data_IF_303964963088
#
_entry.id   IF_303964963088
#
_cell.length_a   1.000
_cell.length_b   1.000
_cell.length_c   1.000
_cell.angle_alpha   90.00
_cell.angle_beta   90.00
_cell.angle_gamma   90.00
#
_symmetry.space_group_name_H-M   'P 1'
#
loop_
_entity.id
_entity.type
_entity.pdbx_description
1 polymer ?
#
# COMPACT_ATOMS: atom_id res chain seq x y z
N UNK A 1 -18.51 7.42 15.59
CA UNK A 1 -19.51 7.02 14.32
C UNK A 1 -18.70 5.93 13.80
N UNK A 2 -19.39 4.83 13.38
CA UNK A 2 -19.18 3.83 12.50
C UNK A 2 -18.58 4.02 10.75
N UNK A 3 -17.02 3.45 10.91
CA UNK A 3 -16.62 3.55 9.41
C UNK A 3 -17.50 2.79 8.60
N UNK A 4 -17.60 3.52 7.41
CA UNK A 4 -17.66 2.77 5.78
C UNK A 4 -16.93 1.96 5.32
N UNK A 5 -17.27 1.00 4.54
CA UNK A 5 -16.68 -0.11 4.19
C UNK A 5 -15.74 0.65 2.68
N UNK A 6 -14.99 -0.18 2.84
CA UNK A 6 -13.91 0.08 1.45
C UNK A 6 -15.01 0.70 0.14
N UNK A 7 -16.19 -0.82 0.22
CA UNK A 7 -16.95 -1.01 -1.07
C UNK A 7 -17.92 0.43 -1.14
N UNK A 8 -18.49 0.65 0.45
CA UNK A 8 -19.19 2.09 0.16
C UNK A 8 -18.70 3.36 0.07
N UNK A 9 -17.37 3.65 0.01
CA UNK A 9 -16.60 4.61 -0.44
C UNK A 9 -16.35 4.87 -1.74
N UNK A 10 -15.78 3.45 -2.63
CA UNK A 10 -15.97 3.19 -3.87
C UNK A 10 -17.26 4.09 -4.47
N UNK A 11 -18.65 3.32 -3.82
CA UNK A 11 -20.20 3.81 -4.39
C UNK A 11 -20.12 4.98 -4.68
N UNK A 12 -19.64 6.10 -3.40
CA UNK A 12 -19.76 7.35 -3.81
C UNK A 12 -18.93 7.75 -4.32
N UNK A 13 -17.96 7.53 -4.56
CA UNK A 13 -16.50 8.07 -5.90
C UNK A 13 -16.95 8.04 -6.71
N UNK A 14 -17.80 6.82 -7.35
CA UNK A 14 -18.45 6.63 -8.58
C UNK A 14 -19.57 7.16 -8.91
N UNK A 15 -20.83 7.78 -7.75
CA UNK A 15 -21.36 8.27 -8.35
C UNK A 15 -21.04 10.19 -8.12
N UNK A 16 -19.78 10.70 -8.04
CA UNK A 16 -19.53 11.75 -8.18
C UNK A 16 -19.55 12.25 -6.71
N UNK A 17 -19.60 11.92 -5.49
CA UNK A 17 -19.84 12.18 -4.37
C UNK A 17 -18.17 12.45 -4.03
N UNK A 18 -17.86 13.44 -3.22
CA UNK A 18 -16.95 13.56 -2.28
C UNK A 18 -17.21 12.28 -0.63
N UNK A 19 -15.70 11.67 -0.52
CA UNK A 19 -15.72 10.98 0.27
C UNK A 19 -14.25 11.46 1.07
N UNK A 20 -14.43 11.16 3.20
CA UNK A 20 -13.02 11.17 3.67
C UNK A 20 -12.16 10.17 3.97
N UNK A 21 -11.14 10.02 3.56
CA UNK A 21 -10.58 8.56 3.70
C UNK A 21 -9.51 9.39 4.74
N UNK A 22 -8.91 8.43 5.77
CA UNK A 22 -8.03 8.62 7.05
C UNK A 22 -6.85 7.79 6.73
N UNK A 23 -5.76 8.07 7.30
CA UNK A 23 -4.77 6.86 7.24
C UNK A 23 -3.97 6.54 8.42
N UNK A 24 -3.34 5.67 8.32
CA UNK A 24 -2.75 5.21 10.19
C UNK A 24 -2.10 6.44 10.48
N UNK A 25 -2.75 6.25 12.22
CA UNK A 25 -2.11 6.81 13.27
C UNK A 25 -0.62 6.68 13.37
N UNK A 26 -0.22 5.92 12.68
CA UNK A 26 1.65 5.55 13.13
C UNK A 26 2.19 6.51 11.83
N UNK A 27 1.54 7.02 10.58
CA UNK A 27 2.00 7.45 9.79
C UNK A 27 1.70 9.40 9.78
N UNK A 28 0.79 9.81 9.02
CA UNK A 28 0.43 11.13 9.08
C UNK A 28 -0.79 11.40 10.53
N UNK A 29 -1.91 10.56 10.26
CA UNK A 29 -2.75 10.66 11.22
C UNK A 29 -3.62 11.75 10.91
N UNK A 30 -3.83 11.75 9.29
CA UNK A 30 -5.03 12.83 8.73
C UNK A 30 -6.14 12.59 8.32
N UNK A 31 -6.85 12.71 7.59
CA UNK A 31 -8.18 12.75 6.71
C UNK A 31 -7.86 13.84 5.79
N UNK A 32 -8.29 13.29 4.55
CA UNK A 32 -8.31 13.87 3.45
C UNK A 32 -9.82 13.64 2.72
N UNK A 33 -10.76 15.23 1.95
CA UNK A 33 -11.70 15.22 1.30
C UNK A 33 -10.97 14.81 -0.14
N UNK A 34 -11.99 13.51 -0.73
CA UNK A 34 -11.46 12.84 -1.98
C UNK A 34 -12.62 13.16 -3.09
N UNK A 35 -12.51 13.38 -4.00
CA UNK A 35 -13.34 13.22 -5.13
C UNK A 35 -12.48 12.27 -6.73
N UNK A 36 -13.36 11.83 -7.41
CA UNK A 36 -12.92 11.39 -8.54
C UNK A 36 -12.61 12.68 -9.23
N UNK A 37 -11.02 12.90 -9.79
CA UNK A 37 -11.09 13.95 -11.04
C UNK A 37 -12.12 14.28 -11.64
N UNK A 38 -12.71 13.41 -12.54
CA UNK A 38 -13.63 13.00 -13.95
C UNK A 38 -14.97 14.26 -13.00
N UNK A 39 -15.19 13.95 -12.04
CA UNK A 39 -16.31 15.13 -11.26
C UNK A 39 -15.92 16.05 -10.85
N UNK A 40 -14.90 16.45 -10.99
CA UNK A 40 -14.81 17.85 -10.45
C UNK A 40 -15.01 18.84 -11.25
N UNK A 41 -15.35 19.44 -10.19
CA UNK A 41 -16.27 21.13 -10.51
C UNK A 41 -16.13 22.61 -9.84
N UNK A 42 -16.69 23.70 -9.94
CA UNK A 42 -15.95 24.61 -9.34
C UNK A 42 -16.36 24.80 -8.11
N UNK A 43 -17.88 24.29 -8.10
CA UNK A 43 -18.19 23.90 -6.61
C UNK A 43 -17.76 22.90 -5.67
N UNK A 44 -17.17 21.76 -6.19
CA UNK A 44 -16.37 20.87 -5.57
C UNK A 44 -15.14 21.51 -4.92
N UNK A 45 -14.44 21.79 -6.00
CA UNK A 45 -13.21 22.90 -5.62
C UNK A 45 -13.33 24.15 -4.46
N UNK A 46 -14.91 24.72 -4.68
CA UNK A 46 -15.10 25.73 -3.94
C UNK A 46 -14.66 25.18 -2.25
N UNK A 47 -15.98 23.84 -2.19
CA UNK A 47 -16.12 23.47 -0.91
C UNK A 47 -14.75 22.98 -0.36
N UNK A 48 -13.59 22.06 -0.91
CA UNK A 48 -12.79 21.88 -0.66
C UNK A 48 -11.45 22.73 -0.21
N UNK A 49 -11.74 24.18 -0.69
CA UNK A 49 -11.09 25.20 0.02
C UNK A 49 -11.51 26.05 0.87
N UNK A 50 -12.88 26.01 0.85
CA UNK A 50 -13.39 26.46 2.32
C UNK A 50 -13.47 25.43 3.58
N UNK A 51 -13.72 24.08 3.36
CA UNK A 51 -14.03 23.52 4.14
C UNK A 51 -13.10 22.27 4.67
N UNK A 52 -12.18 22.05 3.61
CA UNK A 52 -11.03 21.65 3.85
C UNK A 52 -9.88 22.37 4.35
N UNK A 53 -9.62 23.32 3.36
CA UNK A 53 -8.39 24.42 4.17
C UNK A 53 -6.74 23.67 3.71
N UNK A 54 -6.58 22.45 3.56
CA UNK A 54 -5.27 22.34 2.74
C UNK A 54 -5.05 22.71 1.69
N UNK A 55 -3.83 21.79 1.12
CA UNK A 55 -2.89 22.08 -0.21
C UNK A 55 -4.07 21.38 -1.18
N UNK A 56 -4.95 21.90 -2.27
CA UNK A 56 -5.90 21.16 -2.91
C UNK A 56 -4.89 20.75 -4.15
N UNK A 57 -4.57 19.12 -4.19
CA UNK A 57 -4.01 18.71 -5.21
C UNK A 57 -4.50 17.71 -5.69
N UNK A 58 -3.86 17.41 -7.28
CA UNK A 58 -4.42 16.02 -8.03
C UNK A 58 -3.66 15.01 -8.23
N UNK A 59 -4.19 13.80 -7.77
CA UNK A 59 -3.28 12.91 -7.59
C UNK A 59 -3.53 11.98 -9.26
N UNK A 60 -1.91 11.66 -9.33
CA UNK A 60 -2.33 11.10 -10.74
C UNK A 60 -0.89 9.65 -10.69
N UNK A 61 -1.65 8.63 -11.83
CA UNK A 61 -0.73 7.91 -11.89
C UNK A 61 0.40 8.44 -12.70
N UNK A 62 1.56 7.28 -13.01
CA UNK A 62 3.12 7.53 -13.48
C UNK A 62 3.10 7.75 -14.73
N UNK A 63 2.24 7.07 -15.13
CA UNK A 63 2.02 7.32 -16.59
C UNK A 63 1.08 8.13 -17.53
N UNK A 64 0.32 8.44 -16.49
CA UNK A 64 -0.45 10.24 -16.66
C UNK A 64 0.95 11.10 -16.35
N UNK A 65 1.52 11.19 -15.71
CA UNK A 65 2.22 11.93 -15.46
C UNK A 65 3.25 12.08 -16.64
N UNK A 66 4.31 11.01 -17.03
CA UNK A 66 4.31 10.54 -18.47
C UNK A 66 3.75 11.48 -19.38
N UNK A 67 3.28 10.89 -19.79
CA UNK A 67 2.07 11.28 -20.35
C UNK A 67 1.75 13.24 -21.16
N UNK A 68 1.94 13.85 -19.75
CA UNK A 68 1.91 15.22 -19.94
C UNK A 68 3.38 15.94 -19.76
N UNK A 69 4.13 15.46 -19.57
CA UNK A 69 5.82 15.79 -19.50
C UNK A 69 5.90 15.92 -18.19
N UNK A 70 4.85 15.60 -17.14
CA UNK A 70 5.33 16.54 -15.47
C UNK A 70 6.72 15.88 -15.05
N UNK A 71 7.47 16.58 -14.97
CA UNK A 71 9.16 16.42 -14.51
C UNK A 71 8.15 16.21 -12.72
N UNK A 72 8.91 15.79 -11.96
CA UNK A 72 8.89 15.69 -10.74
C UNK A 72 9.57 17.23 -9.73
N UNK A 73 8.98 17.64 -9.20
CA UNK A 73 9.20 19.14 -8.43
C UNK A 73 10.88 19.20 -8.27
N UNK A 74 11.20 18.60 -7.32
CA UNK A 74 12.78 18.16 -7.09
C UNK A 74 13.88 16.53 -7.41
N UNK A 75 15.04 17.07 -7.88
CA UNK A 75 15.45 15.36 -7.60
C UNK A 75 16.01 14.52 -6.93
N UNK A 76 16.32 15.48 -5.76
CA UNK A 76 16.07 15.16 -4.56
C UNK A 76 15.29 14.94 -3.28
N UNK A 77 14.02 14.18 -2.82
CA UNK A 77 13.34 14.29 -2.53
C UNK A 77 13.63 14.10 -0.78
N UNK A 78 13.17 15.09 -0.06
CA UNK A 78 13.82 15.45 1.21
C UNK A 78 12.80 15.25 2.24
N UNK A 79 11.09 14.99 1.87
CA UNK A 79 9.89 14.27 2.41
C UNK A 79 9.81 13.97 2.95
N UNK A 80 9.36 13.54 4.53
CA UNK A 80 9.56 12.89 5.67
C UNK A 80 8.71 11.20 5.20
N UNK A 81 7.47 11.43 4.25
CA UNK A 81 6.86 10.75 3.25
C UNK A 81 7.60 10.26 1.99
N UNK A 82 7.99 10.92 1.09
CA UNK A 82 8.85 10.88 0.10
C UNK A 82 7.90 11.06 -0.89
N UNK A 83 6.32 12.15 -0.56
CA UNK A 83 5.25 12.45 -1.21
C UNK A 83 6.00 13.11 -2.55
N UNK A 84 5.69 12.19 -3.92
CA UNK A 84 6.31 12.49 -4.97
C UNK A 84 5.17 13.80 -5.49
N UNK A 85 5.43 15.03 -5.18
CA UNK A 85 5.12 16.28 -5.97
C UNK A 85 5.91 16.28 -7.20
N UNK A 86 4.83 16.89 -8.36
CA UNK A 86 5.56 17.38 -9.92
C UNK A 86 5.13 18.98 -10.03
N UNK A 87 5.98 19.68 -11.01
CA UNK A 87 5.59 20.90 -11.01
C UNK A 87 4.02 21.22 -11.46
N UNK A 88 4.22 21.85 -10.17
CA UNK A 88 2.56 22.82 -10.22
C UNK A 88 2.04 22.99 -11.69
N UNK A 89 0.69 22.87 -11.92
CA UNK A 89 0.53 23.19 -13.49
C UNK A 89 -0.71 24.35 -13.22
N UNK A 90 -1.40 24.93 -14.79
CA UNK A 90 -2.50 25.38 -15.20
C UNK A 90 -2.69 25.06 -16.57
N UNK A 91 -4.04 24.91 -16.70
CA UNK A 91 -4.76 24.88 -17.95
C UNK A 91 -3.72 26.46 -19.10
N UNK A 92 -3.94 25.66 -20.18
CA UNK A 92 -3.17 26.48 -21.31
C UNK A 92 -4.37 27.56 -22.08
N UNK A 93 -5.87 26.94 -21.78
CA UNK A 93 -6.75 27.67 -21.99
C UNK A 93 -8.12 27.53 -21.24
N UNK A 94 -8.97 28.54 -21.18
CA UNK A 94 -10.10 28.69 -20.22
C UNK A 94 -9.85 29.01 -19.17
N UNK A 95 -8.94 29.62 -18.98
CA UNK A 95 -8.84 30.41 -17.40
C UNK A 95 -8.37 31.57 -16.92
N UNK A 96 -8.13 32.71 -16.43
CA UNK A 96 -8.47 33.65 -16.04
C UNK A 96 -6.61 34.04 -15.67
N UNK A 97 -6.96 33.70 -14.02
CA UNK A 97 -5.37 34.04 -13.37
C UNK A 97 -5.05 32.36 -12.61
N UNK A 98 -5.83 31.39 -12.89
CA UNK A 98 -5.80 30.12 -12.40
C UNK A 98 -6.05 30.03 -11.18
N UNK A 99 -6.15 30.65 -10.16
CA UNK A 99 -6.63 30.49 -8.56
C UNK A 99 -8.15 30.19 -8.51
N UNK A 100 -9.17 31.08 -9.42
CA UNK A 100 -10.88 30.86 -9.12
C UNK A 100 -10.88 29.06 -9.11
N UNK A 101 -11.94 28.87 -7.65
CA UNK A 101 -12.53 27.52 -8.17
C UNK A 101 -12.74 27.22 -9.21
N UNK A 102 -13.36 28.00 -10.30
CA UNK A 102 -13.71 27.56 -11.73
C UNK A 102 -12.30 27.21 -12.39
N UNK A 103 -11.69 27.76 -12.38
CA UNK A 103 -10.10 27.92 -13.29
C UNK A 103 -9.28 26.64 -12.46
N UNK A 104 -9.30 26.15 -11.59
CA UNK A 104 -8.89 25.13 -10.78
C UNK A 104 -9.25 23.87 -11.39
N UNK A 105 -10.72 24.20 -11.92
CA UNK A 105 -11.60 22.33 -11.99
C UNK A 105 -11.15 22.71 -13.43
N UNK A 106 -11.01 23.68 -14.27
CA UNK A 106 -10.84 23.99 -15.61
C UNK A 106 -9.41 22.76 -15.97
N UNK A 107 -8.92 23.24 -14.92
CA UNK A 107 -6.89 22.57 -14.37
C UNK A 107 -6.66 21.16 -14.60
N UNK A 108 -7.69 20.71 -13.54
CA UNK A 108 -8.28 19.63 -13.34
C UNK A 108 -8.82 18.62 -14.18
N UNK A 109 -9.71 19.34 -15.40
CA UNK A 109 -10.05 18.55 -16.52
C UNK A 109 -9.44 18.56 -17.77
N UNK A 110 -8.49 19.69 -17.84
CA UNK A 110 -7.61 19.86 -18.94
C UNK A 110 -6.57 18.79 -19.02
N UNK A 111 -5.82 18.45 -17.72
CA UNK A 111 -4.86 17.38 -17.38
C UNK A 111 -5.04 15.90 -17.28
N UNK A 112 -6.58 15.54 -16.97
CA UNK A 112 -7.28 14.20 -16.83
C UNK A 112 -8.20 14.04 -18.14
N UNK A 113 -7.91 15.03 -19.16
CA UNK A 113 -9.21 15.10 -20.69
C UNK A 113 -8.59 13.38 -20.96
N UNK A 114 -9.00 12.38 -21.74
CA UNK A 114 -8.84 11.54 -22.40
C UNK A 114 -7.69 12.01 -23.58
N UNK A 115 -6.82 11.62 -24.00
CA UNK A 115 -5.44 12.23 -24.78
C UNK A 115 -4.85 13.23 -24.72
N UNK A 116 -5.21 13.81 -23.28
CA UNK A 116 -4.45 14.94 -22.85
C UNK A 116 -3.00 15.11 -23.61
N UNK A 117 -2.56 16.25 -24.06
CA UNK A 117 -1.18 16.33 -24.14
C UNK A 117 -0.29 17.27 -23.43
N UNK A 118 1.12 17.50 -23.57
CA UNK A 118 1.80 18.64 -23.11
C UNK A 118 1.42 19.67 -22.75
N UNK A 119 0.93 20.16 -24.32
CA UNK A 119 0.30 21.65 -24.57
C UNK A 119 -0.76 21.84 -23.73
N UNK A 120 -1.60 21.34 -23.65
CA UNK A 120 -3.23 21.13 -22.85
C UNK A 120 -2.84 22.09 -21.86
N UNK A 121 -1.89 21.82 -20.79
CA UNK A 121 -0.68 22.63 -19.62
C UNK A 121 0.05 23.62 -19.79
N UNK A 122 0.08 24.45 -18.88
CA UNK A 122 1.12 25.09 -18.52
C UNK A 122 1.86 24.89 -17.17
N UNK A 123 3.12 25.08 -17.29
CA UNK A 123 4.24 25.33 -15.80
C UNK A 123 4.69 26.33 -15.53
N UNK A 124 4.43 27.48 -13.90
CA UNK A 124 3.90 26.65 -13.35
C UNK A 124 2.44 27.54 -13.42
N UNK A 125 1.74 26.61 -12.20
CA UNK A 125 0.56 26.68 -12.06
C UNK A 125 -0.51 26.81 -10.48
N UNK A 126 -1.75 26.81 -10.26
CA UNK A 126 -2.35 26.85 -9.06
C UNK A 126 -2.88 25.28 -8.94
N UNK A 127 -3.17 24.36 -9.73
CA UNK A 127 -3.02 23.18 -9.23
C UNK A 127 -1.77 22.08 -8.85
N UNK A 128 -1.44 21.09 -8.12
CA UNK A 128 -0.15 20.77 -7.62
C UNK A 128 -0.08 18.98 -7.85
N UNK A 129 0.23 18.80 -8.98
CA UNK A 129 0.38 17.21 -9.38
C UNK A 129 0.93 16.59 -8.08
N UNK A 130 0.32 15.13 -7.97
CA UNK A 130 1.35 14.11 -7.08
C UNK A 130 0.97 13.01 -8.30
N UNK A 131 2.25 12.47 -7.90
CA UNK A 131 2.45 10.98 -9.26
C UNK A 131 2.50 9.82 -7.79
N UNK A 132 1.36 9.26 -7.89
CA UNK A 132 1.09 8.15 -7.27
C UNK A 132 2.10 7.30 -7.47
N UNK A 133 2.76 6.00 -6.46
CA UNK A 133 3.56 4.97 -6.92
C UNK A 133 3.09 3.99 -7.32
N UNK A 134 3.54 3.26 -8.39
CA UNK A 134 3.07 1.96 -8.96
C UNK A 134 2.57 1.09 -8.09
N UNK A 135 1.32 0.33 -8.20
CA UNK A 135 0.96 -0.71 -7.55
C UNK A 135 -0.26 0.03 -6.39
N UNK A 136 -0.39 1.41 -6.13
CA UNK A 136 -1.27 2.48 -5.65
C UNK A 136 -0.86 1.98 -4.27
N UNK A 137 -2.09 1.97 -3.12
CA UNK A 137 -2.05 1.97 -1.56
C UNK A 137 -1.67 0.25 -1.83
N UNK A 138 -0.81 -0.75 -2.06
CA UNK A 138 -0.10 -2.01 -1.78
C UNK A 138 1.05 -1.45 -1.84
N UNK A 139 1.47 -0.62 -2.29
CA UNK A 139 2.81 -0.36 -2.42
C UNK A 139 3.53 0.72 -1.47
N UNK A 140 2.09 1.72 -1.12
CA UNK A 140 1.70 2.75 -0.78
C UNK A 140 1.00 3.73 0.14
N UNK A 141 1.10 3.17 1.79
CA UNK A 141 -0.46 3.64 2.23
C UNK A 141 -0.68 5.27 2.75
N UNK A 142 -1.09 5.82 1.24
CA UNK A 142 -0.78 7.12 1.44
C UNK A 142 -1.65 7.84 0.57
N UNK A 143 -2.69 8.95 0.83
CA UNK A 143 -3.70 9.43 0.21
C UNK A 143 -3.80 9.92 -1.37
N UNK A 144 -2.51 10.09 -1.79
CA UNK A 144 -2.08 10.29 -3.54
C UNK A 144 -2.52 8.93 -3.78
N UNK A 145 -2.29 7.74 -3.15
CA UNK A 145 -1.95 6.50 -4.01
C UNK A 145 -3.46 6.08 -3.63
N UNK A 146 -3.95 6.02 -2.57
CA UNK A 146 -5.51 6.16 -2.19
C UNK A 146 -6.69 6.28 -3.27
N UNK A 147 -6.42 7.95 -3.60
CA UNK A 147 -7.31 8.94 -4.83
C UNK A 147 -7.16 8.19 -6.19
N UNK A 148 -5.78 7.66 -6.50
CA UNK A 148 -6.38 7.25 -7.68
C UNK A 148 -6.92 5.72 -7.93
N UNK A 149 -6.50 4.84 -6.93
CA UNK A 149 -7.01 3.54 -6.60
C UNK A 149 -8.47 3.69 -6.47
N UNK A 150 -9.19 4.35 -5.31
CA UNK A 150 -10.80 4.71 -5.51
C UNK A 150 -11.37 5.06 -7.00
N UNK A 151 -10.72 5.45 -7.28
CA UNK A 151 -11.19 6.42 -8.93
C UNK A 151 -11.34 5.23 -9.99
N UNK A 152 -10.31 4.07 -9.80
CA UNK A 152 -9.52 3.01 -11.02
C UNK A 152 -10.55 2.40 -10.21
N UNK A 153 -11.03 1.82 -9.23
CA UNK A 153 -11.98 0.81 -8.59
C UNK A 153 -13.43 1.10 -9.33
N UNK A 154 -14.05 2.37 -9.09
CA UNK A 154 -14.71 3.43 -9.33
C UNK A 154 -15.11 3.20 -11.00
N UNK A 155 -14.35 2.02 -11.50
CA UNK A 155 -14.13 2.56 -13.22
C UNK A 155 -13.86 4.06 -13.95
N UNK A 156 -13.31 4.73 -12.77
CA UNK A 156 -13.22 6.19 -14.12
C UNK A 156 -11.86 6.18 -14.14
N UNK A 157 -11.10 7.23 -14.32
CA UNK A 157 -9.93 7.67 -15.04
C UNK A 157 -9.09 7.66 -13.51
N UNK A 158 -7.50 7.08 -13.52
CA UNK A 158 -7.39 6.96 -11.76
C UNK A 158 -6.68 8.10 -11.50
N UNK A 159 -7.16 9.17 -11.34
CA UNK A 159 -6.96 10.30 -10.68
C UNK A 159 -8.34 11.10 -9.83
N UNK A 160 -7.56 11.83 -8.81
CA UNK A 160 -8.80 12.22 -7.55
C UNK A 160 -7.99 13.69 -7.15
N UNK A 161 -8.86 14.35 -6.73
CA UNK A 161 -8.88 15.80 -6.30
C UNK A 161 -9.09 15.24 -5.21
N UNK A 162 -7.36 15.77 -4.20
CA UNK A 162 -7.70 15.46 -2.65
C UNK A 162 -7.19 16.99 -1.88
N UNK A 163 -7.47 17.39 -1.26
CA UNK A 163 -7.54 18.06 0.34
C UNK A 163 -7.63 17.86 1.52
N UNK A 164 -6.47 17.80 2.16
CA UNK A 164 -6.58 17.89 3.89
C UNK A 164 -7.44 18.20 4.29
N UNK A 165 -7.93 17.86 5.57
CA UNK A 165 -9.04 18.79 6.19
C UNK A 165 -8.15 19.06 7.64
N UNK A 166 -8.43 20.81 7.50
CA UNK A 166 -8.05 21.25 8.91
C UNK A 166 -8.92 22.26 9.59
N UNK A 167 -8.63 22.29 10.83
CA UNK A 167 -9.83 22.62 11.98
C UNK A 167 -9.74 24.31 11.62
N UNK A 168 -10.93 24.67 12.15
CA UNK A 168 -10.88 26.12 12.38
C UNK A 168 -9.78 26.85 12.48
N UNK A 169 -8.93 26.68 13.51
CA UNK A 169 -7.74 26.89 14.55
C UNK A 169 -6.31 26.89 13.41
N UNK A 170 -6.72 25.89 12.56
CA UNK A 170 -5.41 25.87 11.39
C UNK A 170 -4.81 24.39 12.19
N UNK A 171 -4.99 23.74 12.98
CA UNK A 171 -4.53 22.52 13.17
C UNK A 171 -5.29 21.66 12.15
N UNK A 172 -4.21 20.46 12.21
CA UNK A 172 -4.72 18.98 11.46
C UNK A 172 -5.98 18.78 12.12
N UNK A 173 -7.24 18.40 11.94
CA UNK A 173 -8.39 17.44 12.07
C UNK A 173 -7.93 16.10 12.41
N UNK A 174 -8.24 15.21 13.35
CA UNK A 174 -8.25 14.06 13.69
C UNK A 174 -9.30 13.50 13.89
N UNK A 175 -9.23 11.79 13.58
CA UNK A 175 -10.59 11.55 13.81
C UNK A 175 -11.50 11.94 14.52
N UNK A 176 -11.36 11.79 15.49
CA UNK A 176 -12.93 13.20 16.40
C UNK A 176 -13.37 13.99 15.66
N UNK A 177 -12.35 15.20 14.61
CA UNK A 177 -12.87 16.17 14.14
C UNK A 177 -13.89 15.90 12.88
N UNK A 178 -12.69 14.67 12.71
CA UNK A 178 -13.09 14.26 10.95
C UNK A 178 -14.67 13.39 10.79
N UNK A 179 -15.30 12.93 12.07
CA UNK A 179 -16.58 12.23 12.30
C UNK A 179 -17.80 13.45 12.61
N UNK A 180 -17.42 14.56 13.37
CA UNK A 180 -18.00 15.70 13.25
C UNK A 180 -18.07 16.22 12.09
N UNK A 181 -17.08 16.40 11.44
CA UNK A 181 -16.97 16.81 10.14
C UNK A 181 -17.94 16.13 9.20
N UNK A 182 -17.41 15.07 8.61
CA UNK A 182 -18.55 13.99 7.97
C UNK A 182 -20.04 13.84 8.19
N UNK A 183 -20.94 14.07 9.47
CA UNK A 183 -21.85 14.33 10.17
C UNK A 183 -22.33 15.31 9.70
N UNK A 184 -21.39 16.73 9.86
CA UNK A 184 -21.91 18.07 9.21
C UNK A 184 -22.48 17.71 7.97
N UNK A 185 -21.70 17.35 7.15
CA UNK A 185 -21.45 17.64 5.28
C UNK A 185 -22.00 16.52 4.79
N UNK A 186 -22.67 15.28 5.40
CA UNK A 186 -23.32 14.33 5.76
C UNK A 186 -22.02 13.46 4.02
N UNK A 187 -21.15 13.54 4.44
CA UNK A 187 -19.91 12.45 3.67
C UNK A 187 -19.70 11.23 4.36
N UNK A 188 -19.53 10.32 3.91
CA UNK A 188 -18.84 9.00 4.34
C UNK A 188 -17.19 9.12 4.38
N UNK A 189 -16.98 8.54 5.62
CA UNK A 189 -15.33 8.19 6.05
C UNK A 189 -15.11 6.58 6.16
N UNK A 190 -14.05 6.81 5.67
CA UNK A 190 -13.11 5.39 5.42
C UNK A 190 -11.67 5.44 5.51
N UNK A 191 -11.29 4.23 5.80
CA UNK A 191 -9.67 4.08 5.67
C UNK A 191 -9.03 4.21 4.34
N UNK A 192 -7.33 4.09 4.57
CA UNK A 192 -6.55 3.54 3.78
C UNK A 192 -6.50 1.98 4.49
N UNK A 193 -6.37 1.59 5.44
CA UNK A 193 -6.55 0.34 5.73
C UNK A 193 -7.59 -0.75 4.85
N UNK A 194 -8.47 -0.22 4.78
CA UNK A 194 -9.96 -0.85 4.65
C UNK A 194 -9.55 -0.91 2.98
N UNK A 195 -9.03 0.01 2.46
CA UNK A 195 -9.24 -0.05 1.24
C UNK A 195 -8.06 -0.69 0.74
N UNK A 196 -6.91 -0.84 1.33
CA UNK A 196 -5.64 -2.23 1.44
C UNK A 196 -6.07 -3.72 1.24
N UNK A 197 -6.89 -3.74 2.60
CA UNK A 197 -7.53 -5.20 2.40
C UNK A 197 -8.66 -5.65 1.66
N UNK A 198 -9.46 -4.67 0.89
CA UNK A 198 -10.42 -4.75 0.28
C UNK A 198 -9.57 -5.28 -1.19
N UNK A 199 -8.63 -4.28 -1.54
CA UNK A 199 -7.95 -4.22 -2.90
C UNK A 199 -7.21 -5.77 -2.89
N UNK A 200 -6.42 -6.50 -1.53
CA UNK A 200 -5.65 -7.67 -1.32
C UNK A 200 -7.19 -8.72 -1.40
N UNK A 201 -8.04 -8.70 -1.21
CA UNK A 201 -8.74 -9.72 -1.45
C UNK A 201 -10.00 -9.59 -2.66
N UNK A 202 -9.53 -8.56 -3.36
CA UNK A 202 -10.46 -8.81 -4.44
C UNK A 202 -9.10 -8.62 -6.01
N UNK A 203 -8.03 -8.32 -5.47
CA UNK A 203 -7.19 -8.35 -7.07
C UNK A 203 -6.01 -9.47 -6.32
N UNK A 204 -5.84 -9.82 -7.48
CA UNK A 204 -4.66 -11.16 -7.68
C UNK A 204 -3.33 -10.32 -8.32
N UNK A 205 -2.95 -10.37 -7.41
CA UNK A 205 -1.47 -9.70 -7.59
C UNK A 205 -0.21 -10.44 -8.05
N UNK A 206 -0.29 -12.12 -7.72
CA UNK A 206 0.88 -12.82 -8.14
C UNK A 206 0.37 -13.81 -9.42
N UNK A 207 1.51 -13.96 -10.24
CA UNK A 207 1.42 -15.04 -11.17
C UNK A 207 2.47 -15.97 -10.92
N UNK A 208 1.77 -17.09 -10.66
CA UNK A 208 3.04 -18.37 -11.26
C UNK A 208 4.15 -18.76 -12.25
N UNK A 209 5.11 -19.00 -11.82
CA UNK A 209 6.00 -18.29 -13.49
C UNK A 209 6.28 -19.83 -13.62
N UNK A 210 6.96 -20.43 -12.53
CA UNK A 210 7.54 -22.27 -13.00
C UNK A 210 7.48 -22.48 -11.67
N UNK A 211 7.59 -23.86 -12.04
CA UNK A 211 7.57 -24.70 -11.10
C UNK A 211 8.88 -26.26 -11.09
N UNK A 212 9.53 -26.93 -10.47
CA UNK A 212 10.64 -28.00 -10.56
C UNK A 212 10.71 -28.69 -9.51
N UNK A 213 11.71 -29.61 -9.56
CA UNK A 213 12.11 -29.85 -8.67
C UNK A 213 13.43 -29.32 -7.92
N UNK A 214 13.65 -29.35 -6.70
CA UNK A 214 15.08 -28.50 -6.13
C UNK A 214 15.23 -29.13 -5.09
N UNK A 215 16.82 -30.07 -5.40
CA UNK A 215 17.63 -30.70 -4.14
C UNK A 215 18.36 -29.66 -3.22
N UNK A 216 17.87 -29.77 -2.09
CA UNK A 216 18.58 -29.41 -0.71
C UNK A 216 19.51 -29.64 -0.06
N UNK A 217 20.46 -29.73 1.21
CA UNK A 217 20.59 -29.98 1.80
C UNK A 217 19.94 -29.94 2.75
N UNK A 218 18.55 -30.05 3.01
CA UNK A 218 17.66 -30.61 3.86
C UNK A 218 16.86 -31.64 3.15
N UNK A 219 16.87 -31.88 1.88
CA UNK A 219 16.24 -33.04 0.97
C UNK A 219 15.93 -32.00 -0.20
N UNK A 220 14.81 -33.01 -1.26
CA UNK A 220 14.46 -32.92 -2.56
C UNK A 220 12.79 -32.09 -1.46
N UNK A 221 12.82 -30.74 -2.31
CA UNK A 221 11.37 -30.13 -2.90
C UNK A 221 10.91 -29.83 -3.96
N UNK A 222 9.40 -29.62 -4.11
CA UNK A 222 8.79 -28.75 -5.50
C UNK A 222 9.22 -27.39 -5.04
N UNK A 223 9.62 -26.87 -5.89
CA UNK A 223 9.61 -25.70 -5.88
C UNK A 223 8.75 -24.59 -6.65
N UNK A 224 7.87 -23.68 -6.49
CA UNK A 224 7.10 -23.01 -7.29
C UNK A 224 7.51 -21.63 -7.15
N UNK A 225 7.39 -21.08 -8.17
CA UNK A 225 8.37 -19.25 -8.20
C UNK A 225 7.09 -18.86 -8.68
N UNK A 226 6.56 -17.70 -8.03
CA UNK A 226 5.69 -16.53 -8.35
C UNK A 226 6.21 -14.89 -8.26
N UNK A 227 5.51 -14.39 -9.11
CA UNK A 227 6.29 -13.47 -9.34
C UNK A 227 5.15 -12.06 -8.69
N UNK A 228 5.54 -11.26 -8.30
CA UNK A 228 4.04 -10.12 -8.12
C UNK A 228 4.33 -9.23 -9.52
N UNK A 229 3.38 -9.40 -9.71
CA UNK A 229 2.32 -8.17 -10.89
C UNK A 229 2.73 -6.49 -10.75
N UNK A 230 3.17 -6.41 -9.82
CA UNK A 230 3.18 -4.83 -8.34
C UNK A 230 4.54 -4.29 -8.92
N UNK A 231 5.70 -5.12 -8.55
CA UNK A 231 7.12 -4.41 -8.58
C UNK A 231 7.80 -5.73 -9.11
N UNK A 232 7.79 -6.96 -9.28
CA UNK A 232 8.58 -7.68 -10.82
C UNK A 232 8.90 -8.23 -9.69
N UNK A 233 9.01 -8.50 -8.31
CA UNK A 233 9.76 -9.39 -7.15
C UNK A 233 9.36 -10.46 -7.65
N UNK A 234 9.92 -11.73 -7.44
CA UNK A 234 10.12 -13.06 -7.00
C UNK A 234 9.48 -13.83 -5.62
N UNK A 235 8.84 -14.61 -5.35
CA UNK A 235 8.63 -15.63 -4.35
C UNK A 235 8.89 -16.48 -4.48
N UNK A 236 9.45 -17.40 -3.61
CA UNK A 236 9.60 -18.72 -3.95
C UNK A 236 8.68 -19.62 -2.47
N UNK A 237 8.32 -20.80 -3.06
CA UNK A 237 7.74 -22.14 -2.04
C UNK A 237 7.76 -22.94 -2.39
N UNK A 238 8.58 -23.77 -1.27
CA UNK A 238 9.35 -25.14 -1.46
C UNK A 238 8.31 -25.95 -0.48
N UNK A 239 7.27 -26.92 -1.30
CA UNK A 239 6.71 -27.44 -0.92
C UNK A 239 7.29 -28.90 -0.88
N UNK A 240 6.67 -29.94 0.26
CA UNK A 240 6.87 -31.32 0.64
C UNK A 240 5.83 -32.10 0.68
N UNK A 241 5.52 -33.08 0.16
CA UNK A 241 4.34 -33.90 0.38
C UNK A 241 2.96 -33.14 -0.15
N UNK A 242 2.03 -33.72 -0.65
CA UNK A 242 0.84 -32.79 -1.24
C UNK A 242 0.23 -32.30 -0.04
N UNK A 243 -0.43 -30.86 -0.86
CA UNK A 243 -1.46 -30.61 0.29
C UNK A 243 -3.35 -31.04 -0.46
N UNK A 244 -3.22 -31.22 1.08
CA UNK A 244 -4.93 -32.14 1.19
C UNK A 244 -5.95 -31.18 1.60
N UNK A 245 -7.03 -31.20 1.24
CA UNK A 245 -8.25 -30.40 1.17
C UNK A 245 -8.77 -30.24 2.41
N UNK A 246 -8.59 -31.47 3.06
CA UNK A 246 -9.49 -31.58 4.45
C UNK A 246 -8.34 -31.34 5.88
N UNK A 247 -7.06 -31.37 5.66
CA UNK A 247 -5.71 -31.77 6.57
C UNK A 247 -4.93 -30.52 6.92
N UNK A 248 -4.90 -30.25 7.83
CA UNK A 248 -3.98 -28.66 8.00
C UNK A 248 -2.68 -29.20 7.88
N UNK A 249 -2.13 -28.02 7.07
CA UNK A 249 -1.15 -27.86 6.21
C UNK A 249 0.34 -27.38 7.64
N UNK A 250 1.45 -27.71 7.12
CA UNK A 250 2.38 -27.15 8.04
C UNK A 250 2.81 -25.65 6.91
N UNK A 251 2.45 -24.32 7.63
CA UNK A 251 3.17 -23.50 7.04
C UNK A 251 3.79 -22.43 7.25
N UNK A 252 4.93 -22.56 6.80
CA UNK A 252 5.91 -20.98 7.21
C UNK A 252 5.75 -19.94 6.57
N UNK A 253 5.38 -18.81 6.52
CA UNK A 253 5.50 -17.60 5.39
C UNK A 253 7.04 -16.91 6.27
N UNK A 254 8.08 -16.86 5.12
CA UNK A 254 9.40 -16.63 5.52
C UNK A 254 9.75 -15.28 4.77
N UNK A 255 9.94 -13.71 5.16
CA UNK A 255 10.34 -12.83 5.19
C UNK A 255 11.93 -12.56 4.73
N UNK A 256 12.23 -12.80 2.98
CA UNK A 256 14.08 -12.87 2.83
C UNK A 256 14.93 -11.72 3.89
N UNK A 257 15.73 -12.07 4.28
CA UNK A 257 16.49 -10.97 4.97
C UNK A 257 18.29 -11.29 4.86
N UNK A 258 19.05 -10.54 4.79
CA UNK A 258 20.12 -10.62 4.28
C UNK A 258 20.95 -11.29 6.04
N UNK A 259 20.57 -10.53 7.23
CA UNK A 259 21.60 -10.58 8.08
C UNK A 259 20.78 -11.97 9.01
N UNK A 260 19.83 -12.66 8.78
CA UNK A 260 19.06 -13.50 9.36
C UNK A 260 19.62 -14.85 8.30
N UNK A 261 19.63 -14.69 7.38
CA UNK A 261 19.50 -16.00 5.94
C UNK A 261 20.95 -16.35 5.74
N UNK A 262 21.15 -15.39 5.27
CA UNK A 262 22.87 -15.40 4.34
C UNK A 262 23.82 -15.08 5.43
N UNK A 263 23.79 -13.99 6.72
CA UNK A 263 25.00 -13.91 7.44
C UNK A 263 24.70 -15.08 9.15
N UNK A 264 23.71 -15.72 8.87
CA UNK A 264 22.55 -16.48 9.84
C UNK A 264 23.04 -15.61 11.50
N UNK A 265 22.63 -14.53 11.57
CA UNK A 265 22.96 -13.69 12.88
C UNK A 265 21.90 -13.91 13.57
N UNK A 266 22.56 -14.19 15.28
CA UNK A 266 21.70 -14.25 16.49
C UNK A 266 21.12 -13.21 17.13
N UNK A 267 21.24 -11.84 16.33
CA UNK A 267 21.08 -11.02 16.84
C UNK A 267 19.43 -10.36 17.97
N UNK A 268 18.78 -11.41 17.68
CA UNK A 268 17.45 -11.18 17.40
C UNK A 268 16.71 -11.58 18.96
N UNK A 269 16.65 -11.10 20.09
CA UNK A 269 15.82 -11.75 21.51
C UNK A 269 14.34 -12.46 20.81
N UNK A 270 13.78 -12.29 20.10
CA UNK A 270 12.86 -12.89 19.53
C UNK A 270 12.88 -13.99 18.68
N UNK A 271 13.43 -15.35 19.43
CA UNK A 271 13.61 -16.39 18.36
C UNK A 271 11.97 -16.56 17.62
N UNK A 272 12.61 -16.63 16.52
CA UNK A 272 11.41 -17.15 15.10
C UNK A 272 12.43 -18.51 14.21
N UNK A 273 11.45 -19.04 13.50
CA UNK A 273 11.81 -19.72 12.71
C UNK A 273 12.98 -19.16 11.87
N UNK A 274 14.07 -19.71 12.00
CA UNK A 274 14.98 -19.71 11.14
C UNK A 274 14.83 -20.24 9.93
N UNK A 275 15.15 -19.77 8.57
CA UNK A 275 14.91 -20.09 7.27
C UNK A 275 15.71 -21.81 6.90
N UNK A 276 16.66 -22.13 7.51
CA UNK A 276 16.96 -23.42 7.33
C UNK A 276 16.58 -24.14 8.36
N UNK A 277 15.84 -23.73 9.55
CA UNK A 277 15.40 -24.44 10.44
C UNK A 277 13.68 -25.37 10.42
N UNK A 278 12.89 -24.05 9.27
CA UNK A 278 11.51 -24.16 8.84
C UNK A 278 11.72 -25.17 7.74
N UNK A 279 12.80 -25.02 6.97
CA UNK A 279 13.49 -25.99 5.71
C UNK A 279 13.11 -27.60 6.56
N UNK A 280 14.05 -27.82 7.06
CA UNK A 280 14.40 -28.83 8.18
C UNK A 280 13.21 -29.52 8.45
N UNK A 281 12.55 -29.03 9.08
CA UNK A 281 11.58 -28.77 9.80
C UNK A 281 9.90 -29.54 8.77
N UNK A 282 10.38 -28.82 7.68
CA UNK A 282 8.93 -28.84 6.26
C UNK A 282 9.30 -30.28 5.42
N UNK A 283 10.82 -30.43 5.58
CA UNK A 283 10.95 -31.76 5.07
C UNK A 283 10.97 -32.92 5.56
N UNK A 284 10.91 -32.76 7.06
CA UNK A 284 10.45 -33.93 7.54
C UNK A 284 9.02 -34.02 8.31
N UNK A 285 8.23 -32.91 8.05
CA UNK A 285 6.73 -33.36 8.80
C UNK A 285 6.02 -32.75 7.10
N UNK A 286 6.18 -32.54 6.53
CA UNK A 286 5.81 -32.26 5.05
C UNK A 286 4.81 -30.70 5.23
N UNK A 287 4.59 -29.64 4.53
CA UNK A 287 3.86 -29.22 4.35
C UNK A 287 4.20 -27.90 3.42
N UNK A 288 4.50 -26.65 3.41
CA UNK A 288 4.62 -25.17 2.66
C UNK A 288 5.71 -24.25 3.74
N UNK A 289 6.49 -23.62 2.52
CA UNK A 289 7.29 -22.68 3.14
C UNK A 289 7.19 -21.86 2.15
N UNK A 290 6.67 -20.86 2.78
CA UNK A 290 6.91 -19.06 1.59
C UNK A 290 7.59 -18.60 1.47
N UNK A 291 8.57 -18.08 0.56
CA UNK A 291 9.72 -17.71 1.38
C UNK A 291 9.38 -16.17 0.23
N UNK A 292 8.89 -15.02 1.13
CA UNK A 292 8.43 -13.50 0.66
C UNK A 292 10.10 -13.17 -0.27
N UNK A 293 10.49 -12.81 -1.37
CA UNK A 293 11.28 -12.18 -1.71
C UNK A 293 11.50 -10.74 -0.94
N UNK A 294 12.29 -9.84 -1.19
CA UNK A 294 12.51 -8.51 -0.22
C UNK A 294 14.39 -7.80 -1.30
N UNK A 295 13.93 -7.16 -2.08
CA UNK A 295 14.90 -6.15 -2.02
C UNK A 295 14.95 -5.41 -0.74
N UNK A 296 16.02 -5.77 -0.50
CA UNK A 296 16.74 -4.83 1.01
C UNK A 296 17.65 -3.73 0.25
N UNK A 297 17.33 -2.38 0.09
CA UNK A 297 18.24 -1.42 0.15
C UNK A 297 19.46 -1.29 0.54
N UNK A 298 20.32 0.09 -0.22
CA UNK A 298 21.51 -0.22 0.52
C UNK A 298 21.59 0.35 2.07
N UNK A 299 20.99 1.46 1.94
CA UNK A 299 20.73 2.49 3.05
C UNK A 299 19.71 1.32 4.03
N UNK A 300 18.76 0.50 3.90
CA UNK A 300 18.20 -0.56 4.80
C UNK A 300 19.12 -1.15 5.20
N UNK A 301 20.33 -1.76 4.67
CA UNK A 301 21.26 -2.38 5.22
C UNK A 301 22.34 -1.46 6.07
N UNK A 302 22.66 -0.69 6.11
CA UNK A 302 23.36 0.48 6.18
C UNK A 302 22.86 0.81 7.84
N UNK A 303 21.88 1.31 7.47
CA UNK A 303 21.03 1.24 8.39
C UNK A 303 20.71 0.23 9.86
N UNK A 304 20.31 -0.66 9.53
CA UNK A 304 20.36 -2.19 10.52
C UNK A 304 21.93 -2.40 10.93
N UNK A 305 23.05 -2.19 10.26
CA UNK A 305 24.67 -2.29 10.74
C UNK A 305 24.58 -1.10 11.81
N UNK A 306 24.05 0.01 11.30
CA UNK A 306 24.65 0.71 12.68
C UNK A 306 23.78 1.16 13.48
N UNK A 307 22.59 0.44 13.43
CA UNK A 307 21.33 0.04 14.66
C UNK A 307 22.23 -0.79 15.71
N UNK A 308 22.79 -2.13 14.72
CA UNK A 308 23.85 -2.78 15.73
C UNK A 308 25.22 -2.55 16.24
N UNK A 309 25.22 -1.58 15.69
CA UNK A 309 26.58 -0.69 16.41
C UNK A 309 26.30 0.09 17.59
N UNK A 310 24.92 0.70 17.36
CA UNK A 310 24.87 1.80 18.13
C UNK A 310 24.22 0.69 19.45
N UNK A 311 23.73 -0.61 19.51
CA UNK A 311 23.20 -1.43 20.58
C UNK A 311 24.55 -1.71 21.07
N UNK A 312 25.46 -2.15 20.04
CA UNK A 312 27.13 -2.84 20.93
C UNK A 312 27.54 -2.11 22.07
N UNK A 313 26.85 -0.28 21.52
CA UNK A 313 27.93 0.62 22.31
C UNK A 313 26.92 1.05 23.66
N UNK A 314 25.72 0.54 23.54
CA UNK A 314 25.24 0.47 24.93
C UNK A 314 23.83 1.49 24.70
N UNK A 315 23.61 2.31 23.17
CA UNK A 315 22.59 3.22 23.21
C UNK A 315 21.41 2.80 23.26
N UNK A 316 20.38 3.44 23.54
CA UNK A 316 19.13 3.18 22.95
C UNK A 316 18.34 3.15 22.03
N UNK A 317 18.79 2.11 20.89
CA UNK A 317 18.04 2.10 19.63
C UNK A 317 16.72 1.86 19.85
N UNK A 318 15.53 2.64 19.25
CA UNK A 318 14.30 2.40 19.32
C UNK A 318 14.56 1.03 17.31
N UNK A 319 14.18 0.05 18.18
CA UNK A 319 13.88 -0.61 16.78
C UNK A 319 12.89 -0.29 15.61
N UNK A 320 13.56 -0.02 15.10
CA UNK A 320 12.99 0.10 13.78
C UNK A 320 11.55 -1.08 13.24
N UNK A 321 10.75 -0.81 13.90
CA UNK A 321 9.21 -2.09 13.63
C UNK A 321 9.49 -2.26 12.09
N UNK A 322 9.89 -3.44 11.51
CA UNK A 322 9.65 -3.56 10.48
C UNK A 322 8.57 -3.96 10.56
N UNK A 323 7.18 -3.50 10.24
CA UNK A 323 5.62 -3.57 9.97
C UNK A 323 6.22 -4.02 8.45
N UNK A 324 5.90 -6.12 8.42
CA UNK A 324 5.44 -6.83 7.38
C UNK A 324 4.08 -5.61 6.89
N UNK A 325 4.63 -5.22 5.86
CA UNK A 325 3.56 -4.48 5.28
C UNK A 325 1.93 -5.10 5.13
N UNK A 326 0.90 -4.23 4.86
CA UNK A 326 -0.43 -5.22 4.98
C UNK A 326 -0.24 -5.84 3.31
N UNK A 327 0.22 -5.74 2.76
CA UNK A 327 1.25 -5.86 1.23
C UNK A 327 1.64 -7.45 1.35
N UNK A 328 2.73 -7.54 2.12
CA UNK A 328 3.24 -8.78 2.32
C UNK A 328 2.72 -9.76 2.94
N UNK A 329 1.90 -9.54 4.16
CA UNK A 329 0.23 -10.61 4.37
C UNK A 329 -0.28 -10.66 2.97
N UNK A 330 -0.89 -9.94 2.74
CA UNK A 330 -1.59 -10.16 1.02
C UNK A 330 -0.82 -10.86 0.08
N UNK A 331 0.22 -10.75 -0.22
CA UNK A 331 0.94 -11.45 -1.05
C UNK A 331 1.41 -12.87 -0.64
N UNK A 332 1.57 -13.38 0.64
CA UNK A 332 1.53 -14.17 1.51
C UNK A 332 0.24 -15.05 1.38
N UNK A 333 -0.71 -14.42 1.68
CA UNK A 333 -1.99 -15.17 1.56
C UNK A 333 -2.54 -15.59 0.03
N UNK A 334 -2.22 -14.80 -1.10
CA UNK A 334 -3.02 -14.76 -2.22
C UNK A 334 -2.19 -16.14 -2.84
N UNK A 335 -0.41 -16.51 -2.51
CA UNK A 335 0.15 -17.59 -2.42
C UNK A 335 -0.38 -18.69 -2.27
N UNK A 336 -1.00 -18.92 -0.67
CA UNK A 336 -1.12 -20.01 -0.15
C UNK A 336 -2.51 -20.47 -0.24
N UNK A 337 -3.79 -19.20 -0.92
CA UNK A 337 -4.90 -19.38 -1.48
C UNK A 337 -4.48 -20.02 -3.11
N UNK A 338 -3.59 -19.53 -3.65
CA UNK A 338 -3.49 -20.72 -4.92
C UNK A 338 -3.07 -21.64 -4.96
N UNK A 339 -2.35 -22.21 -4.27
CA UNK A 339 -2.07 -23.32 -3.51
C UNK A 339 -3.15 -24.60 -3.17
N UNK A 340 -4.03 -24.34 -2.84
CA UNK A 340 -5.59 -25.05 -2.27
C UNK A 340 -5.44 -24.41 -0.91
N UNK A 341 -4.19 -24.05 0.01
CA UNK A 341 -4.45 -24.28 1.29
C UNK A 341 -5.36 -23.74 2.29
N UNK A 342 -6.39 -24.29 2.93
CA UNK A 342 -7.44 -23.68 3.43
C UNK A 342 -7.02 -23.72 4.86
N UNK A 343 -6.62 -25.11 6.06
CA UNK A 343 -6.27 -25.12 7.04
C UNK A 343 -5.33 -24.76 7.08
N UNK A 344 -4.00 -24.19 7.86
CA UNK A 344 -3.01 -24.57 8.30
C UNK A 344 -2.72 -24.32 9.67
N UNK A 345 -1.18 -25.11 10.06
CA UNK A 345 -0.81 -25.23 11.10
C UNK A 345 0.39 -24.21 11.04
N UNK A 346 0.46 -22.55 11.28
CA UNK A 346 1.50 -22.08 11.45
C UNK A 346 2.73 -22.39 11.77
N UNK A 347 3.40 -22.22 11.32
CA UNK A 347 5.02 -22.08 12.23
C UNK A 347 5.31 -20.70 12.63
N UNK A 348 5.21 -20.21 13.72
CA UNK A 348 5.12 -18.88 14.33
C UNK A 348 4.60 -19.01 15.68
N UNK A 349 4.98 -17.73 16.56
CA UNK A 349 4.11 -17.35 17.60
C UNK A 349 2.65 -17.36 17.13
N UNK A 350 1.80 -17.37 18.67
CA UNK A 350 0.39 -16.71 18.13
C UNK A 350 0.35 -15.46 17.64
N UNK A 351 -0.41 -15.20 17.03
CA UNK A 351 -0.54 -13.47 16.58
C UNK A 351 -2.00 -13.13 15.86
N UNK A 352 -2.84 -12.44 15.85
CA UNK A 352 -4.00 -12.42 15.20
C UNK A 352 -3.46 -11.94 14.00
N UNK A 353 -4.52 -12.78 12.84
CA UNK A 353 -3.96 -12.13 11.86
C UNK A 353 -5.55 -11.64 10.93
N UNK A 354 -5.87 -11.07 10.60
CA UNK A 354 -7.77 -10.22 10.41
C UNK A 354 -7.97 -10.55 8.96
N UNK A 355 -6.67 -10.35 7.88
CA UNK A 355 -6.79 -10.37 7.14
C UNK A 355 -6.90 -11.51 6.06
N UNK A 356 -6.50 -12.65 6.99
CA UNK A 356 -6.25 -14.03 6.59
C UNK A 356 -7.70 -15.08 5.97
N UNK A 357 -9.31 -14.51 6.80
CA UNK A 357 -10.12 -14.91 6.49
C UNK A 357 -11.03 -14.77 5.24
N UNK A 358 -10.66 -13.28 4.38
CA UNK A 358 -10.78 -12.70 3.15
C UNK A 358 -10.34 -13.79 1.96
N UNK A 359 -9.11 -14.60 2.64
CA UNK A 359 -8.49 -15.64 1.42
C UNK A 359 -9.22 -16.93 1.63
N UNK A 360 -10.35 -17.48 2.37
CA UNK A 360 -10.24 -18.60 3.04
C UNK A 360 -9.50 -19.14 3.95
N UNK A 361 -8.60 -19.03 4.34
CA UNK A 361 -7.18 -19.46 5.29
C UNK A 361 -7.59 -19.14 6.62
N UNK A 362 -7.64 -20.52 6.79
CA UNK A 362 -7.64 -20.41 8.33
C UNK A 362 -6.54 -21.13 9.01
N UNK A 363 -5.75 -20.80 10.40
CA UNK A 363 -4.95 -20.94 11.31
C UNK A 363 -5.61 -21.55 12.74
N UNK A 364 -5.83 -23.23 12.31
CA UNK A 364 -6.16 -24.02 13.45
C UNK A 364 -5.00 -24.24 14.33
N UNK A 365 -3.68 -23.93 14.39
CA UNK A 365 -2.88 -24.30 15.27
C UNK A 365 -1.51 -23.59 14.97
N UNK A 366 -0.47 -23.63 15.56
CA UNK A 366 0.93 -22.86 15.92
C UNK A 366 1.60 -23.80 16.22
N UNK A 367 2.97 -23.57 15.63
CA UNK A 367 4.21 -24.74 15.73
C UNK A 367 5.12 -23.65 15.71
N UNK A 368 5.86 -23.80 17.64
CA UNK A 368 6.97 -22.96 17.76
C UNK A 368 7.64 -23.50 17.44
N UNK A 369 9.34 -22.82 17.51
CA UNK A 369 10.61 -23.42 17.35
C UNK A 369 11.05 -23.98 18.51
N UNK A 370 11.70 -25.32 18.44
CA UNK A 370 12.24 -25.95 19.52
C UNK A 370 13.25 -25.81 20.35
#
# INVERSE_FOLDING_TARGET
MNLHSAQEIIDDIKAGKMVILMDDEDRENEGDLIIAAEHISAEAINFMATHGRGLICLTMTQERCEQLDLPLMVKNNGAAFSTNFTMSIEASKGVTTGISAADRARTVQAAIAKGAVPSDIVQPGHIFPIMAQPGGVLTRAGHTEAGCDLARLAGLEASSVIVEILNADGTMARRPDLEVFAKEHDIKIGTIADLIEYRNLNETTIEQVAKCKLPTIHGEFDLVTYKDTIDGQLHYVLLKGDIKDQEPTNVRVHLQSTFNDILLSDRSADRSWGLSEAMAYIAKNEGALVILGKQESTEELEATVKAFAAADAGESVTPRKFKGTSRTVGVGSQILADLGIKQMRLMSRPKKYHALSGFHLEVVDYVEPQ
#
